data_IF_816160542386
#
_entry.id   IF_816160542386
#
_cell.length_a   1.000
_cell.length_b   1.000
_cell.length_c   1.000
_cell.angle_alpha   90.00
_cell.angle_beta   90.00
_cell.angle_gamma   90.00
#
_symmetry.space_group_name_H-M   'P 1'
#
loop_
_entity.id
_entity.type
_entity.pdbx_description
1 polymer ?
#
# COMPACT_ATOMS: atom_id res chain seq x y z
N UNK A 1 -26.92 -19.99 -17.92
CA UNK A 1 -26.94 -19.03 -16.99
C UNK A 1 -26.41 -17.45 -17.53
N UNK A 2 -27.32 -16.26 -17.51
CA UNK A 2 -25.91 -15.21 -17.80
C UNK A 2 -26.40 -14.85 -16.47
N UNK A 3 -25.30 -14.48 -15.50
CA UNK A 3 -25.03 -13.79 -14.66
C UNK A 3 -24.40 -12.45 -14.80
N UNK A 4 -25.61 -11.38 -14.80
CA UNK A 4 -25.62 -10.04 -14.79
C UNK A 4 -25.06 -9.12 -13.81
N UNK A 5 -23.33 -9.45 -13.95
CA UNK A 5 -22.71 -8.63 -12.47
C UNK A 5 -22.68 -7.23 -12.86
N UNK A 6 -23.66 -6.84 -12.29
CA UNK A 6 -23.78 -5.39 -12.50
C UNK A 6 -22.53 -4.89 -11.46
N UNK A 7 -21.51 -5.03 -11.92
CA UNK A 7 -20.59 -4.10 -11.19
C UNK A 7 -20.64 -2.99 -10.60
N UNK A 8 -20.53 -2.30 -9.71
CA UNK A 8 -21.19 -0.93 -8.84
C UNK A 8 -19.96 -0.03 -9.50
N UNK A 9 -20.24 0.39 -10.73
CA UNK A 9 -19.14 1.60 -11.00
C UNK A 9 -19.13 2.68 -10.09
N UNK A 10 -17.65 3.18 -9.38
CA UNK A 10 -17.63 4.01 -8.71
C UNK A 10 -18.51 5.10 -7.72
N UNK A 11 -18.29 4.38 -6.43
CA UNK A 11 -18.60 5.69 -5.34
C UNK A 11 -17.88 6.60 -5.35
N UNK A 12 -17.80 7.84 -5.72
CA UNK A 12 -17.15 8.98 -4.95
C UNK A 12 -16.87 9.02 -4.40
N UNK A 13 -15.61 9.46 -3.39
CA UNK A 13 -15.33 9.13 -1.56
C UNK A 13 -16.05 10.42 -1.44
N UNK A 14 -16.86 10.16 -0.68
CA UNK A 14 -17.81 10.60 0.42
C UNK A 14 -16.69 11.55 1.36
N UNK A 15 -17.09 12.96 1.87
CA UNK A 15 -16.44 13.23 2.86
C UNK A 15 -15.50 12.81 4.03
N UNK A 16 -16.22 11.63 4.38
CA UNK A 16 -15.60 10.96 5.71
C UNK A 16 -15.02 10.43 5.34
N UNK A 17 -14.60 9.20 3.90
CA UNK A 17 -13.56 8.09 3.51
C UNK A 17 -12.34 9.81 3.24
N UNK A 18 -12.95 10.86 2.39
CA UNK A 18 -11.95 11.89 2.78
C UNK A 18 -10.80 12.58 4.17
N UNK A 19 -11.99 12.42 4.87
CA UNK A 19 -11.45 12.59 6.28
C UNK A 19 -10.81 11.45 7.03
N UNK A 20 -11.15 10.19 7.19
CA UNK A 20 -10.15 9.53 7.54
C UNK A 20 -8.90 9.25 6.76
N UNK A 21 -8.73 9.45 5.32
CA UNK A 21 -7.75 9.49 4.41
C UNK A 21 -6.52 10.10 4.53
N UNK A 22 -6.96 11.96 5.10
CA UNK A 22 -6.53 12.96 5.62
C UNK A 22 -6.01 12.78 7.37
N UNK A 23 -6.65 11.53 8.06
CA UNK A 23 -5.86 11.71 8.99
C UNK A 23 -5.16 10.86 9.02
N UNK A 24 -4.96 9.64 8.00
CA UNK A 24 -4.07 8.71 8.29
C UNK A 24 -2.71 9.43 7.44
N UNK A 25 -2.81 10.51 6.51
CA UNK A 25 -1.90 11.40 6.36
C UNK A 25 -1.12 12.25 7.26
N UNK A 26 -1.94 12.84 7.89
CA UNK A 26 -1.40 13.81 9.20
C UNK A 26 -0.57 12.68 10.65
N UNK A 27 -0.62 11.19 10.33
CA UNK A 27 0.24 10.63 11.08
C UNK A 27 1.22 10.35 10.90
N UNK A 28 1.50 10.92 9.62
CA UNK A 28 3.23 10.86 8.78
C UNK A 28 3.77 12.13 9.13
N UNK A 29 3.04 13.10 9.17
CA UNK A 29 3.30 14.31 9.71
C UNK A 29 3.38 15.42 10.78
N UNK A 30 3.12 14.51 11.82
CA UNK A 30 2.52 15.08 13.07
C UNK A 30 4.32 14.87 13.89
N UNK A 31 4.42 15.52 14.96
CA UNK A 31 5.61 15.51 15.78
C UNK A 31 6.45 14.68 15.93
N UNK A 32 5.78 13.47 16.55
CA UNK A 32 6.05 11.94 16.51
C UNK A 32 5.29 11.40 15.64
N UNK A 33 6.35 10.84 13.96
CA UNK A 33 6.01 10.65 13.05
C UNK A 33 5.62 9.03 13.04
N UNK A 34 4.89 8.30 12.80
CA UNK A 34 4.64 7.10 11.89
C UNK A 34 5.60 6.72 11.00
N UNK A 35 6.09 5.75 11.76
CA UNK A 35 7.33 5.02 10.70
C UNK A 35 6.34 4.11 9.71
N UNK A 36 6.66 4.44 8.42
CA UNK A 36 5.96 3.88 7.45
C UNK A 36 6.73 2.58 6.76
N UNK A 37 6.98 1.47 5.99
CA UNK A 37 7.20 0.89 5.18
C UNK A 37 6.12 0.42 4.10
N UNK A 38 6.75 1.03 3.37
CA UNK A 38 5.03 0.22 2.28
C UNK A 38 6.08 -0.41 1.14
N UNK A 39 5.44 -1.54 0.48
CA UNK A 39 6.12 -2.30 -0.23
C UNK A 39 4.40 -2.06 -1.78
N UNK A 40 5.27 -1.82 -2.75
CA UNK A 40 3.84 -1.59 -3.78
C UNK A 40 4.29 -2.50 -5.15
N UNK A 41 3.24 -3.26 -5.46
CA UNK A 41 3.30 -4.40 -6.57
C UNK A 41 3.56 -3.77 -7.63
N UNK A 42 4.37 -4.06 -8.88
CA UNK A 42 4.83 -3.52 -10.00
C UNK A 42 3.45 -2.64 -11.25
N UNK A 43 2.52 -3.29 -10.82
CA UNK A 43 1.33 -3.50 -11.67
C UNK A 43 0.55 -1.98 -10.94
N UNK A 44 0.72 -1.77 -9.78
CA UNK A 44 0.03 -0.26 -9.59
C UNK A 44 0.88 0.75 -10.04
N UNK A 45 2.02 0.88 -10.57
CA UNK A 45 2.78 2.00 -11.47
C UNK A 45 2.19 1.95 -12.86
N UNK A 46 1.78 0.76 -13.13
CA UNK A 46 0.88 1.05 -14.61
C UNK A 46 -0.52 1.17 -14.61
N UNK A 47 -1.09 1.82 -13.28
CA UNK A 47 -2.79 1.97 -13.78
C UNK A 47 -2.61 3.05 -13.78
N UNK A 48 -3.33 4.25 -14.71
CA UNK A 48 -3.17 5.75 -15.18
C UNK A 48 -4.84 5.84 -13.98
N UNK A 49 -4.68 5.89 -13.11
CA UNK A 49 -6.34 6.45 -12.16
C UNK A 49 -6.11 7.99 -12.41
N UNK A 50 -7.52 8.12 -12.89
CA UNK A 50 -7.35 10.19 -12.47
C UNK A 50 -7.07 10.73 -13.64
N UNK A 51 -6.17 10.17 -14.57
CA UNK A 51 -5.44 10.30 -16.04
C UNK A 51 -4.24 10.80 -16.03
N UNK A 52 -3.47 10.96 -17.01
CA UNK A 52 -1.78 11.00 -17.45
C UNK A 52 -1.29 12.30 -16.14
N UNK A 53 -2.20 13.42 -16.22
CA UNK A 53 -1.82 14.56 -15.33
C UNK A 53 -1.63 13.98 -13.63
N UNK A 54 -2.84 13.42 -13.34
CA UNK A 54 -2.57 13.32 -11.97
C UNK A 54 -2.02 12.14 -11.72
N UNK A 55 -2.01 10.94 -12.58
CA UNK A 55 -1.02 9.88 -12.12
C UNK A 55 0.67 10.23 -12.22
N UNK A 56 0.95 10.93 -13.03
CA UNK A 56 2.26 11.74 -12.58
C UNK A 56 2.48 12.15 -11.50
N UNK A 57 1.45 13.13 -11.25
CA UNK A 57 1.37 13.73 -9.72
C UNK A 57 1.72 13.21 -8.59
N UNK A 58 1.01 11.67 -8.56
CA UNK A 58 0.66 10.98 -8.32
C UNK A 58 2.41 10.05 -7.62
N UNK A 59 2.79 9.67 -8.64
CA UNK A 59 4.34 8.98 -8.80
C UNK A 59 5.01 9.78 -8.17
N UNK A 60 4.99 11.42 -8.61
CA UNK A 60 6.28 12.17 -8.00
C UNK A 60 5.94 12.41 -6.79
N UNK A 61 4.67 12.50 -6.22
CA UNK A 61 4.32 12.54 -4.84
C UNK A 61 4.52 11.34 -3.86
N UNK A 62 4.61 10.25 -4.29
CA UNK A 62 5.63 8.72 -3.74
C UNK A 62 7.11 9.21 -3.75
N UNK A 63 8.04 9.79 -4.35
CA UNK A 63 9.13 10.24 -4.87
C UNK A 63 9.42 10.71 -3.83
N UNK A 64 8.74 11.96 -3.70
CA UNK A 64 8.83 12.66 -2.21
C UNK A 64 8.84 12.04 -1.16
N UNK A 65 7.94 11.42 -0.94
CA UNK A 65 7.65 10.87 0.46
C UNK A 65 9.06 10.27 0.73
N UNK A 66 9.36 9.21 -0.16
CA UNK A 66 10.15 8.49 0.16
C UNK A 66 11.83 9.08 0.66
N UNK A 67 11.96 10.51 0.57
CA UNK A 67 13.39 11.19 0.55
C UNK A 67 12.53 11.59 2.82
N UNK A 68 11.79 10.91 3.07
CA UNK A 68 11.59 11.61 4.46
C UNK A 68 11.95 10.22 5.35
N UNK A 69 12.56 10.81 6.33
CA UNK A 69 12.93 10.00 7.46
C UNK A 69 11.97 9.24 8.21
N UNK A 70 12.03 7.76 8.48
CA UNK A 70 10.72 6.86 8.88
C UNK A 70 10.11 6.14 7.22
N UNK A 71 9.88 7.00 6.13
CA UNK A 71 9.37 6.46 5.16
C UNK A 71 10.31 5.45 4.63
N UNK A 72 9.99 4.59 4.14
CA UNK A 72 10.80 3.60 3.46
C UNK A 72 9.02 3.43 1.91
N UNK A 73 9.92 3.31 0.59
CA UNK A 73 9.09 2.56 -0.26
C UNK A 73 9.53 1.87 -1.45
N UNK A 74 9.30 0.60 -1.05
CA UNK A 74 9.74 -0.56 -2.03
C UNK A 74 8.96 -1.32 -3.26
N UNK A 75 9.39 -1.25 -4.29
CA UNK A 75 8.40 -1.99 -5.53
C UNK A 75 8.65 -3.78 -5.21
N UNK A 76 7.90 -4.24 -5.46
CA UNK A 76 7.52 -5.32 -5.74
C UNK A 76 7.55 -5.79 -7.25
N UNK A 77 8.61 -6.28 -7.85
CA UNK A 77 8.64 -6.18 -9.20
C UNK A 77 7.72 -7.65 -9.93
N UNK A 78 7.24 -7.83 -11.02
CA UNK A 78 7.03 -8.43 -12.04
C UNK A 78 8.04 -9.76 -11.41
N UNK A 79 7.20 -10.88 -11.11
CA UNK A 79 8.13 -12.32 -10.87
C UNK A 79 6.98 -13.29 -11.14
N UNK A 80 7.87 -14.45 -11.81
CA UNK A 80 7.48 -15.53 -11.84
C UNK A 80 7.38 -16.77 -10.38
N UNK A 81 7.91 -15.83 -9.22
CA UNK A 81 7.76 -16.78 -7.98
C UNK A 81 6.64 -16.33 -7.24
N UNK A 82 6.01 -17.17 -6.96
CA UNK A 82 4.99 -17.08 -5.72
C UNK A 82 5.66 -16.17 -4.69
N UNK A 83 4.25 -15.04 -4.23
CA UNK A 83 4.64 -14.64 -3.38
C UNK A 83 3.75 -14.14 -2.23
N UNK A 84 4.09 -13.95 -0.96
CA UNK A 84 2.54 -13.53 0.04
C UNK A 84 1.74 -12.75 -0.35
N UNK A 85 2.12 -11.58 -1.26
CA UNK A 85 1.28 -10.61 -1.93
C UNK A 85 0.19 -10.99 -2.71
N UNK A 86 0.57 -12.13 -3.54
CA UNK A 86 -0.41 -13.03 -4.47
C UNK A 86 -1.99 -13.19 -3.59
N UNK A 87 -1.85 -13.22 -2.66
CA UNK A 87 -3.08 -13.55 -1.66
C UNK A 87 -4.19 -12.00 -0.94
N UNK A 88 -3.38 -10.91 -1.41
CA UNK A 88 -4.27 -9.73 -1.14
C UNK A 88 -3.19 -8.74 -0.55
N UNK A 89 -3.55 -7.68 -0.51
CA UNK A 89 -2.96 -6.60 0.07
C UNK A 89 -3.37 -6.47 1.80
N UNK A 90 -2.65 -6.53 2.30
CA UNK A 90 -2.76 -6.16 4.04
C UNK A 90 -1.94 -4.99 4.40
N UNK A 91 -2.17 -4.86 5.99
CA UNK A 91 -1.36 -3.47 6.45
C UNK A 91 -1.58 -3.92 7.83
N UNK A 92 -0.07 -3.73 8.55
CA UNK A 92 0.30 -4.05 9.78
C UNK A 92 0.53 -3.11 10.53
N UNK A 93 -0.14 -2.64 11.50
CA UNK A 93 -0.52 -1.65 12.30
C UNK A 93 0.08 -2.29 13.41
N UNK A 94 1.63 -1.17 13.96
CA UNK A 94 2.34 -1.59 15.32
C UNK A 94 1.79 -0.71 16.29
N UNK A 95 1.25 -1.06 17.03
CA UNK A 95 0.71 -0.24 18.36
C UNK A 95 1.85 -0.39 19.98
N UNK A 96 1.21 0.75 20.90
CA UNK A 96 2.52 0.35 21.82
C UNK A 96 1.70 -0.88 22.37
N UNK A 97 1.00 -1.61 22.47
CA UNK A 97 0.65 -2.90 23.24
C UNK A 97 0.33 -4.12 22.35
N UNK A 98 0.27 -3.88 21.13
CA UNK A 98 0.02 -5.01 20.01
C UNK A 98 0.22 -4.99 18.62
N UNK A 99 0.70 -5.52 17.74
CA UNK A 99 0.46 -5.90 16.21
C UNK A 99 -0.97 -6.12 16.15
N UNK A 100 -1.87 -5.04 15.48
CA UNK A 100 -3.06 -5.75 14.40
C UNK A 100 -3.00 -5.68 13.34
N UNK A 101 -3.27 -7.26 12.65
CA UNK A 101 -2.97 -7.10 10.75
C UNK A 101 -4.34 -6.26 10.06
N UNK A 102 -4.71 -5.63 9.25
CA UNK A 102 -5.95 -5.10 8.51
C UNK A 102 -5.98 -5.63 7.45
N UNK A 103 -7.08 -6.19 6.81
CA UNK A 103 -7.27 -6.70 5.58
C UNK A 103 -8.26 -6.41 4.75
N UNK A 104 -8.00 -5.51 4.25
CA UNK A 104 -9.36 -4.44 3.29
C UNK A 104 -9.73 -5.25 2.38
N UNK A 105 -11.56 -6.14 2.30
CA UNK A 105 -12.11 -6.62 1.11
C UNK A 105 -13.17 -5.38 0.55
N UNK A 106 -13.63 -6.18 -0.37
CA UNK A 106 -15.04 -4.74 -0.90
C UNK A 106 -15.84 -4.34 -0.48
N UNK A 107 -15.94 -4.95 0.76
CA UNK A 107 -17.47 -5.11 1.25
C UNK A 107 -17.62 -4.65 2.85
N UNK A 108 -15.97 -5.05 3.20
CA UNK A 108 -16.00 -4.97 4.72
C UNK A 108 -14.29 -5.03 4.93
N UNK A 109 -13.28 -4.66 6.35
CA UNK A 109 -12.65 -4.63 6.71
C UNK A 109 -12.21 -6.29 7.73
N UNK A 110 -10.85 -7.10 7.90
CA UNK A 110 -10.87 -7.71 8.90
C UNK A 110 -9.64 -7.40 9.61
N UNK A 111 -9.67 -7.29 10.91
CA UNK A 111 -8.86 -6.71 11.84
C UNK A 111 -8.69 -8.49 12.78
N UNK A 112 -7.03 -8.79 12.39
CA UNK A 112 -6.36 -10.02 13.19
C UNK A 112 -5.78 -9.52 14.04
N UNK A 113 -5.66 -10.04 15.70
CA UNK A 113 -4.81 -9.56 16.78
C UNK A 113 -4.39 -10.86 17.29
N UNK A 114 -5.32 -12.37 17.11
CA UNK A 114 -4.36 -13.30 17.50
C UNK A 114 -2.90 -13.21 16.82
N UNK A 115 -2.12 -13.49 18.07
CA UNK A 115 -0.50 -13.61 17.99
C UNK A 115 0.19 -14.84 16.76
N UNK A 116 -0.74 -16.37 16.63
CA UNK A 116 0.25 -16.72 15.87
C UNK A 116 0.07 -15.93 14.15
N UNK A 117 -1.53 -15.79 13.84
CA UNK A 117 -1.91 -15.32 12.67
C UNK A 117 -0.89 -13.76 12.45
N UNK A 118 -1.24 -13.08 12.85
CA UNK A 118 -0.23 -11.73 13.36
C UNK A 118 1.32 -12.01 13.07
N UNK A 119 1.86 -13.76 13.58
CA UNK A 119 3.45 -13.49 12.92
C UNK A 119 3.59 -14.02 11.91
N UNK A 120 2.79 -15.10 11.26
CA UNK A 120 2.66 -15.38 9.68
C UNK A 120 2.51 -14.05 8.87
N UNK A 121 1.69 -13.08 8.98
CA UNK A 121 1.47 -11.79 8.21
C UNK A 121 3.36 -11.33 8.60
N UNK A 122 3.41 -11.11 9.77
CA UNK A 122 4.79 -10.68 10.16
C UNK A 122 5.93 -11.30 9.21
N UNK A 123 6.33 -12.15 9.20
CA UNK A 123 6.58 -13.05 8.26
C UNK A 123 6.55 -13.23 6.50
N UNK A 124 5.28 -13.11 6.21
CA UNK A 124 4.59 -12.57 5.25
C UNK A 124 5.49 -11.06 4.25
N UNK A 125 5.37 -10.51 5.63
CA UNK A 125 5.93 -8.78 5.18
C UNK A 125 7.42 -9.07 4.85
N UNK A 126 8.32 -9.53 5.69
CA UNK A 126 9.62 -9.89 5.87
C UNK A 126 10.19 -10.32 4.59
N UNK A 127 9.63 -11.49 3.88
CA UNK A 127 9.68 -11.93 2.83
C UNK A 127 9.42 -11.10 1.34
N UNK A 128 8.25 -10.21 1.63
CA UNK A 128 8.01 -9.14 0.45
C UNK A 128 9.16 -8.13 0.59
N UNK A 129 9.90 -7.92 1.57
CA UNK A 129 10.89 -6.82 1.80
C UNK A 129 11.90 -7.36 0.74
N UNK A 130 12.26 -8.71 1.19
CA UNK A 130 13.68 -9.72 0.60
C UNK A 130 13.67 -9.87 -0.87
N UNK A 131 11.87 -9.64 -1.41
CA UNK A 131 12.04 -9.81 -2.90
C UNK A 131 11.69 -8.61 -3.54
N UNK A 132 11.45 -7.48 -2.94
CA UNK A 132 10.99 -6.31 -3.68
C UNK A 132 12.77 -5.19 -3.69
N UNK A 133 12.70 -5.44 -5.02
CA UNK A 133 13.79 -4.17 -4.93
C UNK A 133 14.00 -2.75 -4.06
N UNK A 134 15.41 -2.68 -3.82
CA UNK A 134 16.12 -1.81 -2.85
C UNK A 134 15.23 -0.37 -2.87
N UNK A 135 15.25 0.08 -2.28
CA UNK A 135 14.24 1.60 -2.27
C UNK A 135 14.85 2.42 -3.06
N UNK A 136 16.42 2.53 -3.42
CA UNK A 136 16.84 3.51 -4.55
C UNK A 136 16.39 3.06 -5.69
N UNK A 137 16.28 1.38 -6.59
CA UNK A 137 16.16 1.13 -7.34
C UNK A 137 14.62 1.31 -7.57
N UNK A 138 13.67 0.99 -6.51
CA UNK A 138 12.23 1.41 -6.26
C UNK A 138 12.10 3.03 -6.74
N UNK A 139 12.24 3.91 -6.23
CA UNK A 139 12.35 5.28 -6.87
C UNK A 139 13.01 5.37 -8.30
N UNK A 140 13.81 5.03 -8.84
CA UNK A 140 14.21 4.79 -9.98
C UNK A 140 13.34 4.29 -10.67
N UNK A 141 12.52 3.33 -10.80
CA UNK A 141 11.25 2.39 -11.80
C UNK A 141 10.43 3.38 -11.39
N UNK A 142 9.98 4.48 -10.26
CA UNK A 142 8.94 4.91 -10.00
C UNK A 142 9.16 6.10 -11.05
N UNK A 143 10.68 6.24 -11.13
CA UNK A 143 10.84 7.63 -12.23
C UNK A 143 10.50 7.49 -13.45
N UNK A 144 10.85 6.27 -14.11
CA UNK A 144 10.98 5.75 -15.17
C UNK A 144 9.16 5.72 -15.89
N UNK A 145 8.32 5.50 -14.72
CA UNK A 145 7.01 4.78 -15.03
C UNK A 145 6.43 6.58 -15.67
N UNK A 146 6.74 7.44 -14.16
CA UNK A 146 6.43 8.65 -14.22
C UNK A 146 6.49 9.65 -15.54
N UNK A 147 7.33 9.52 -16.51
CA UNK A 147 8.07 9.88 -17.29
C UNK A 147 6.95 10.62 -18.70
#
# INVERSE_FOLDING_TARGET
>A
MRLDVRARTACAPSDDFVAVRMARQSALTREEPARLHAILGEGVLHQPLGGPSVFRAQLEHLRRLARRDGITIQVLPFSDRPHAGMHGAFTILRLASLDVVSVEMLDSDAYIEDEASVTQYLEAFDQLIDLAMTPAESIDMIAKVAR
#
